data_IF_892002638222
#
_entry.id   IF_892002638222
#
_cell.length_a   1.000
_cell.length_b   1.000
_cell.length_c   1.000
_cell.angle_alpha   90.00
_cell.angle_beta   90.00
_cell.angle_gamma   90.00
#
_symmetry.space_group_name_H-M   'P 1'
#
loop_
_entity.id
_entity.type
_entity.pdbx_description
1 polymer ?
#
# COMPACT_ATOMS: atom_id res chain seq x y z
N UNK A 1 11.36 -21.43 16.63
CA UNK A 1 10.07 -22.58 17.62
C UNK A 1 9.32 -21.35 17.81
N UNK A 2 8.58 -21.45 18.01
CA UNK A 2 6.58 -20.94 18.07
C UNK A 2 6.57 -20.08 19.11
N UNK A 3 6.04 -18.59 19.27
CA UNK A 3 6.52 -18.37 20.17
C UNK A 3 5.35 -19.19 21.49
N UNK A 4 6.21 -18.98 22.88
CA UNK A 4 5.63 -19.32 23.19
C UNK A 4 5.12 -18.74 24.66
N UNK A 5 3.92 -18.90 24.86
CA UNK A 5 2.93 -17.79 26.07
C UNK A 5 2.90 -18.02 27.00
N UNK A 6 3.17 -17.28 28.51
CA UNK A 6 3.45 -17.56 30.00
C UNK A 6 1.88 -18.12 30.18
N UNK A 7 1.99 -19.07 31.07
CA UNK A 7 0.71 -19.79 31.45
C UNK A 7 -0.56 -18.73 31.94
N UNK A 8 -0.09 -17.32 32.31
CA UNK A 8 -1.50 -16.75 32.80
C UNK A 8 -1.67 -15.94 31.14
N UNK A 9 -1.26 -15.76 30.30
CA UNK A 9 -1.54 -15.73 28.80
C UNK A 9 -2.42 -16.73 28.61
N UNK A 10 -1.80 -18.19 28.97
CA UNK A 10 -3.19 -19.24 27.80
C UNK A 10 -3.89 -19.06 28.92
N UNK A 11 -4.08 -18.93 29.42
CA UNK A 11 -5.51 -19.34 31.12
C UNK A 11 -6.06 -17.81 30.40
N UNK A 12 -5.91 -17.43 29.93
CA UNK A 12 -6.33 -15.72 29.85
C UNK A 12 -6.97 -16.06 28.46
N UNK A 13 -6.54 -16.69 27.66
CA UNK A 13 -7.07 -17.30 26.12
C UNK A 13 -8.01 -18.27 26.35
N UNK A 14 -7.80 -19.26 27.48
CA UNK A 14 -8.93 -20.68 27.30
C UNK A 14 -9.82 -20.15 28.09
N UNK A 15 -9.88 -18.81 28.92
CA UNK A 15 -10.86 -18.55 29.70
C UNK A 15 -11.68 -17.04 28.47
N UNK A 16 -11.33 -16.48 27.42
CA UNK A 16 -11.83 -15.83 26.57
C UNK A 16 -11.86 -14.69 27.22
N UNK A 17 -11.04 -13.98 27.60
CA UNK A 17 -10.73 -12.75 28.26
C UNK A 17 -10.20 -11.51 27.23
N UNK A 18 -10.86 -10.45 27.19
CA UNK A 18 -10.75 -9.51 25.84
C UNK A 18 -8.85 -8.69 26.63
N UNK A 19 -8.69 -8.26 25.90
CA UNK A 19 -7.56 -7.78 25.78
C UNK A 19 -5.91 -8.78 24.79
N UNK A 20 -6.67 -9.70 24.65
CA UNK A 20 -5.08 -10.65 23.93
C UNK A 20 -5.13 -10.58 22.64
N UNK A 21 -5.38 -9.33 21.75
CA UNK A 21 -5.12 -9.04 20.65
C UNK A 21 -3.87 -8.63 20.48
N UNK A 22 -2.50 -8.34 21.02
CA UNK A 22 -1.31 -8.21 20.98
C UNK A 22 -0.97 -9.28 20.71
N UNK A 23 -1.19 -10.21 21.65
CA UNK A 23 -0.67 -11.77 21.21
C UNK A 23 -0.56 -12.85 20.43
N UNK A 24 -1.96 -12.53 19.71
CA UNK A 24 -2.55 -12.75 18.42
C UNK A 24 -1.76 -12.55 17.20
N UNK A 25 -1.67 -10.92 17.53
CA UNK A 25 -0.72 -10.11 16.25
C UNK A 25 0.66 -10.99 16.59
N UNK A 26 1.67 -10.98 17.71
CA UNK A 26 2.94 -11.42 17.64
C UNK A 26 3.33 -13.08 16.84
N UNK A 27 1.85 -13.80 17.31
CA UNK A 27 2.06 -15.09 16.59
C UNK A 27 1.57 -14.65 14.92
N UNK A 28 0.63 -13.83 14.65
CA UNK A 28 0.29 -13.60 12.82
C UNK A 28 1.70 -13.18 12.36
N UNK A 29 2.70 -12.22 13.00
CA UNK A 29 3.56 -11.92 12.87
C UNK A 29 5.06 -12.89 12.83
N UNK A 30 5.21 -13.76 13.79
CA UNK A 30 5.96 -14.62 14.00
C UNK A 30 5.85 -15.39 12.60
N UNK A 31 4.48 -15.80 12.10
CA UNK A 31 4.66 -17.04 11.05
C UNK A 31 4.65 -16.48 9.88
N UNK A 32 4.30 -15.15 9.51
CA UNK A 32 4.54 -14.47 8.25
C UNK A 32 6.09 -14.23 8.33
N UNK A 33 7.27 -13.92 9.34
CA UNK A 33 7.99 -13.71 8.75
C UNK A 33 9.27 -14.77 8.76
N UNK A 34 8.59 -16.43 9.49
CA UNK A 34 9.18 -17.79 9.31
C UNK A 34 8.64 -18.03 7.61
N UNK A 35 7.78 -17.78 7.19
CA UNK A 35 7.24 -18.07 6.27
C UNK A 35 7.82 -17.48 5.00
N UNK A 36 8.26 -15.85 5.07
CA UNK A 36 9.25 -15.12 4.24
C UNK A 36 10.27 -16.19 3.96
N UNK A 37 11.26 -16.71 5.67
CA UNK A 37 12.27 -17.01 5.52
C UNK A 37 12.61 -18.65 4.53
N UNK A 38 11.33 -18.73 5.01
CA UNK A 38 11.19 -20.26 4.42
C UNK A 38 11.34 -20.25 2.43
N UNK A 39 10.44 -19.09 2.11
CA UNK A 39 10.43 -18.76 0.97
C UNK A 39 11.44 -18.06 0.02
N UNK A 40 12.52 -17.01 1.19
CA UNK A 40 13.78 -16.77 0.85
C UNK A 40 14.42 -18.13 0.29
N UNK A 41 14.86 -19.05 1.09
CA UNK A 41 15.62 -20.04 1.19
C UNK A 41 15.57 -21.17 -0.19
N UNK A 42 14.02 -21.24 -0.30
CA UNK A 42 13.18 -21.82 -1.57
C UNK A 42 13.60 -21.37 -2.79
N UNK A 43 13.77 -20.13 -2.77
CA UNK A 43 13.99 -18.93 -3.88
C UNK A 43 15.65 -19.72 -4.59
N UNK A 44 16.62 -19.44 -3.36
CA UNK A 44 17.83 -19.29 -3.30
C UNK A 44 18.38 -20.44 -4.10
N UNK A 45 17.66 -21.95 -3.03
CA UNK A 45 17.95 -23.27 -3.57
C UNK A 45 17.30 -23.52 -4.82
N UNK A 46 16.95 -22.63 -5.54
CA UNK A 46 15.86 -23.05 -6.90
C UNK A 46 16.99 -23.17 -8.01
N UNK A 47 17.31 -24.71 -8.74
CA UNK A 47 18.43 -24.54 -9.88
C UNK A 47 17.85 -23.35 -10.76
N UNK A 48 19.10 -22.79 -11.15
CA UNK A 48 19.28 -21.54 -12.04
C UNK A 48 18.64 -21.52 -13.13
N UNK A 49 18.42 -22.73 -14.12
CA UNK A 49 17.72 -23.10 -15.20
C UNK A 49 15.98 -23.67 -15.19
N UNK A 50 15.89 -23.27 -13.88
CA UNK A 50 14.48 -23.64 -13.76
C UNK A 50 13.88 -22.45 -13.35
N UNK A 51 14.40 -21.86 -12.77
CA UNK A 51 13.73 -20.39 -11.95
C UNK A 51 12.80 -19.18 -12.87
N UNK A 52 13.30 -19.29 -14.14
CA UNK A 52 12.29 -19.02 -15.28
C UNK A 52 10.71 -18.99 -15.05
N UNK A 53 10.65 -20.88 -15.05
CA UNK A 53 9.91 -21.50 -15.04
C UNK A 53 8.93 -21.11 -13.23
N UNK A 54 9.48 -21.71 -12.86
CA UNK A 54 8.55 -21.49 -11.43
C UNK A 54 8.67 -20.24 -10.39
N UNK A 55 9.28 -19.15 -10.89
CA UNK A 55 9.01 -17.70 -10.74
C UNK A 55 8.02 -16.75 -12.17
N UNK A 56 8.17 -17.61 -12.69
CA UNK A 56 7.06 -17.21 -13.92
C UNK A 56 5.94 -16.37 -12.78
N UNK A 57 4.84 -15.31 -13.27
CA UNK A 57 4.03 -14.97 -13.05
C UNK A 57 2.95 -16.21 -13.46
N UNK A 58 2.54 -16.48 -12.40
CA UNK A 58 0.98 -17.46 -12.60
C UNK A 58 0.06 -16.97 -13.68
N UNK A 59 -0.63 -18.24 -14.60
CA UNK A 59 -0.97 -17.04 -15.97
C UNK A 59 -2.83 -16.98 -14.88
N UNK A 60 -3.01 -17.79 -14.38
CA UNK A 60 -4.58 -17.78 -13.80
C UNK A 60 -4.49 -16.18 -12.65
N UNK A 61 -5.92 -15.11 -12.96
CA UNK A 61 -6.37 -14.51 -11.64
C UNK A 61 -6.67 -15.55 -10.83
N UNK A 62 -5.71 -14.93 -9.68
CA UNK A 62 -6.47 -15.51 -8.21
C UNK A 62 -7.48 -14.86 -7.80
N UNK A 63 -8.53 -15.41 -8.23
CA UNK A 63 -10.10 -14.89 -7.33
C UNK A 63 -10.07 -14.53 -6.48
N UNK A 64 -10.72 -13.69 -5.59
CA UNK A 64 -11.06 -13.23 -3.78
C UNK A 64 -11.89 -14.47 -3.43
N UNK A 65 -12.14 -15.14 -3.79
CA UNK A 65 -12.65 -16.20 -2.90
C UNK A 65 -12.27 -17.34 -3.28
N UNK A 66 -11.92 -17.15 -1.76
CA UNK A 66 -11.00 -18.42 -1.05
C UNK A 66 -9.32 -18.04 -0.65
N UNK A 67 -8.82 -17.06 -1.34
CA UNK A 67 -7.66 -16.48 -1.04
C UNK A 67 -7.18 -15.52 0.50
N UNK A 68 -6.24 -15.85 1.11
CA UNK A 68 -5.69 -15.22 2.37
C UNK A 68 -4.76 -13.83 2.24
N UNK A 69 -3.80 -14.10 1.14
CA UNK A 69 -3.26 -13.68 0.56
C UNK A 69 -4.19 -12.56 -0.62
N UNK A 70 -3.62 -10.69 -0.24
CA UNK A 70 -4.24 -9.85 -1.24
C UNK A 70 -3.20 -9.76 -2.12
N UNK A 71 -3.82 -9.72 -3.61
CA UNK A 71 -2.85 -10.03 -4.71
C UNK A 71 -2.07 -8.24 -5.00
N UNK A 72 -0.89 -8.23 -5.62
CA UNK A 72 -0.19 -7.24 -5.79
C UNK A 72 -0.72 -6.48 -6.79
N UNK A 73 -1.74 -7.19 -8.00
CA UNK A 73 -1.98 -6.70 -9.19
C UNK A 73 -3.09 -5.75 -9.44
N UNK A 74 -3.55 -5.29 -10.34
CA UNK A 74 -4.57 -4.25 -10.69
C UNK A 74 -5.90 -5.26 -11.00
N UNK A 75 -6.54 -5.07 -9.21
CA UNK A 75 -8.01 -5.51 -9.10
C UNK A 75 -8.54 -4.58 -9.97
N UNK A 76 -10.02 -5.10 -11.01
CA UNK A 76 -10.00 -4.16 -11.57
C UNK A 76 -11.41 -3.72 -10.80
N UNK A 77 -11.36 -3.45 -9.82
CA UNK A 77 -12.11 -2.90 -8.59
C UNK A 77 -11.39 -1.32 -8.45
N UNK A 78 -12.00 -0.55 -9.56
CA UNK A 78 -11.18 1.09 -9.68
C UNK A 78 -11.26 1.28 -7.78
N UNK A 79 -10.27 1.42 -7.33
CA UNK A 79 -10.07 2.03 -5.86
C UNK A 79 -10.65 3.24 -5.69
N UNK A 80 -11.67 3.26 -5.08
CA UNK A 80 -12.54 3.96 -4.26
C UNK A 80 -11.76 5.06 -3.89
N UNK A 81 -11.85 6.21 -4.73
CA UNK A 81 -10.88 7.70 -4.75
C UNK A 81 -11.00 7.90 -3.17
N UNK A 82 -10.12 8.51 -2.47
CA UNK A 82 -9.97 8.90 -1.04
C UNK A 82 -9.02 9.65 -0.96
N UNK A 83 -9.37 10.53 0.45
CA UNK A 83 -8.08 11.88 0.75
C UNK A 83 -7.43 10.67 1.85
N UNK A 84 -5.80 11.05 1.22
CA UNK A 84 -5.09 10.71 2.27
C UNK A 84 -5.08 12.08 3.43
N UNK A 85 -5.01 12.50 3.46
CA UNK A 85 -4.26 14.18 4.11
C UNK A 85 -5.21 15.32 3.82
N UNK A 86 -5.55 15.45 4.35
CA UNK A 86 -6.30 17.44 3.88
C UNK A 86 -5.45 18.55 3.69
N UNK A 87 -5.53 19.19 2.59
CA UNK A 87 -4.94 20.51 2.32
C UNK A 87 -5.90 21.04 0.76
N UNK A 88 -5.26 22.14 0.64
CA UNK A 88 -5.61 22.77 -0.78
C UNK A 88 -4.03 23.20 -1.85
N UNK A 89 -3.72 23.11 -2.68
CA UNK A 89 -2.53 23.62 -3.42
C UNK A 89 -3.14 23.98 -4.90
N UNK A 90 -2.34 24.47 -5.49
CA UNK A 90 -2.31 24.64 -7.33
C UNK A 90 -1.00 24.71 -7.42
N UNK A 91 -0.72 24.06 -8.16
CA UNK A 91 0.30 23.69 -9.21
C UNK A 91 0.43 22.88 -10.40
N UNK A 92 1.80 22.82 -11.27
CA UNK A 92 1.62 21.62 -12.15
C UNK A 92 1.24 20.08 -11.63
N UNK A 93 0.59 20.17 -12.49
CA UNK A 93 0.39 18.05 -12.47
C UNK A 93 1.41 17.32 -13.03
N UNK A 94 1.80 16.61 -12.29
CA UNK A 94 3.45 15.56 -12.68
C UNK A 94 4.94 16.44 -12.30
N UNK A 95 4.77 17.74 -11.80
CA UNK A 95 5.85 18.34 -11.14
C UNK A 95 5.58 19.03 -9.73
N UNK A 96 4.64 20.21 -9.57
CA UNK A 96 4.26 21.05 -8.39
C UNK A 96 3.58 19.52 -7.49
N UNK A 97 2.48 18.83 -8.07
CA UNK A 97 1.55 18.01 -7.57
C UNK A 97 2.03 17.07 -8.23
N UNK A 98 2.40 15.67 -7.28
CA UNK A 98 2.76 14.92 -8.34
C UNK A 98 2.02 13.71 -8.21
N UNK A 99 1.97 13.13 -9.52
CA UNK A 99 0.86 11.99 -9.83
C UNK A 99 1.49 10.76 -10.09
N UNK A 100 1.67 9.64 -9.10
CA UNK A 100 2.16 8.44 -9.22
C UNK A 100 0.90 7.03 -9.36
N UNK A 101 1.63 6.22 -10.04
CA UNK A 101 0.35 5.19 -10.22
C UNK A 101 0.17 4.58 -8.97
N UNK A 102 0.95 4.09 -7.88
CA UNK A 102 1.10 3.68 -6.39
C UNK A 102 2.34 4.26 -5.38
N UNK A 103 2.31 4.60 -4.69
CA UNK A 103 3.04 4.95 -3.57
C UNK A 103 4.22 4.18 -3.07
N UNK A 104 5.21 4.32 -3.58
CA UNK A 104 6.51 3.91 -2.89
C UNK A 104 7.25 4.73 -2.20
N UNK A 105 7.61 4.54 -0.54
CA UNK A 105 7.95 4.85 0.33
C UNK A 105 9.30 4.85 0.03
N UNK A 106 10.39 4.18 -0.84
CA UNK A 106 11.90 4.96 -1.68
C UNK A 106 11.70 6.01 -2.34
N UNK A 107 10.51 6.63 -2.29
CA UNK A 107 10.67 8.05 -2.99
C UNK A 107 9.94 9.41 -2.09
N UNK A 108 10.57 8.99 -0.69
CA UNK A 108 10.48 10.15 0.30
C UNK A 108 10.53 11.57 -0.30
N UNK A 109 11.91 11.65 -0.17
CA UNK A 109 12.33 13.43 -1.01
C UNK A 109 11.56 13.90 -2.06
N UNK A 110 11.40 12.68 -2.91
CA UNK A 110 10.77 13.35 -4.11
C UNK A 110 9.03 14.14 -3.39
N UNK A 111 8.10 13.39 -2.72
CA UNK A 111 7.18 13.66 -1.40
C UNK A 111 7.07 14.52 -0.90
N UNK A 112 8.44 14.80 -0.22
CA UNK A 112 8.85 15.87 0.66
C UNK A 112 8.93 17.56 -0.12
N UNK A 113 9.38 17.06 -1.37
CA UNK A 113 9.27 18.96 -2.01
C UNK A 113 8.58 18.75 -2.65
N UNK A 114 7.16 18.04 -2.92
CA UNK A 114 6.09 18.21 -3.75
C UNK A 114 4.90 18.80 -3.05
N UNK A 115 4.32 19.56 -3.19
CA UNK A 115 3.65 20.63 -2.87
C UNK A 115 1.97 19.97 -2.14
N UNK A 116 1.87 18.68 -3.10
CA UNK A 116 0.79 17.66 -3.16
C UNK A 116 1.16 16.30 -3.76
N UNK A 117 0.73 15.39 -3.61
CA UNK A 117 0.76 13.94 -3.94
C UNK A 117 -0.78 13.04 -4.26
N UNK A 118 -0.92 12.42 -5.36
CA UNK A 118 -2.16 11.66 -5.79
C UNK A 118 -1.36 10.56 -6.50
N UNK A 119 -2.10 9.72 -5.76
CA UNK A 119 -1.95 8.00 -6.39
C UNK A 119 -2.85 7.44 -7.32
N UNK A 120 -2.69 6.84 -8.20
CA UNK A 120 -4.37 6.43 -9.22
C UNK A 120 -4.62 5.45 -8.35
N UNK A 121 -3.65 4.59 -7.93
CA UNK A 121 -3.82 2.69 -6.65
C UNK A 121 -3.33 3.62 -5.70
N UNK A 122 -4.06 2.82 -4.42
CA UNK A 122 -3.13 2.18 -2.89
C UNK A 122 -4.18 2.35 -1.94
N UNK A 123 -4.06 1.41 -0.64
CA UNK A 123 -4.37 1.15 0.09
C UNK A 123 -4.74 2.51 1.15
N UNK A 124 -5.47 2.10 1.77
CA UNK A 124 -5.65 3.65 3.61
C UNK A 124 -4.88 3.51 4.24
N UNK A 125 -4.52 2.16 4.41
CA UNK A 125 -3.27 1.88 5.72
C UNK A 125 -2.06 1.47 5.15
N UNK A 126 -1.91 1.54 3.56
CA UNK A 126 -0.57 1.39 3.04
C UNK A 126 0.65 1.95 3.51
N UNK A 127 1.57 1.38 3.55
CA UNK A 127 2.97 2.15 4.04
C UNK A 127 3.28 3.48 3.54
N UNK A 128 2.97 3.58 2.15
CA UNK A 128 3.51 5.08 1.13
C UNK A 128 2.16 5.96 1.76
N UNK A 129 0.98 5.72 2.22
CA UNK A 129 -0.65 6.14 2.67
C UNK A 129 -0.24 6.72 4.28
N UNK A 130 0.69 6.26 5.09
CA UNK A 130 1.31 6.55 6.07
C UNK A 130 2.27 7.32 6.29
N UNK A 131 3.27 7.06 5.23
CA UNK A 131 4.27 8.37 5.17
C UNK A 131 3.85 9.78 4.31
N UNK A 132 2.89 9.94 3.79
CA UNK A 132 2.32 11.21 3.20
C UNK A 132 1.62 11.50 4.57
N UNK A 133 0.74 10.86 5.55
CA UNK A 133 0.57 11.42 6.84
C UNK A 133 1.53 12.03 7.95
N UNK A 134 2.46 11.28 7.28
CA UNK A 134 3.62 11.72 8.61
C UNK A 134 4.27 13.07 7.76
N UNK A 135 4.61 13.01 6.55
CA UNK A 135 5.36 14.17 5.45
C UNK A 135 3.77 15.37 6.20
N UNK A 136 2.76 15.11 6.59
CA UNK A 136 1.45 16.17 6.88
C UNK A 136 1.18 16.61 5.16
N UNK A 137 1.55 15.96 4.24
CA UNK A 137 0.99 16.77 2.43
C UNK A 137 0.02 16.30 2.04
N UNK A 138 -0.58 17.30 1.47
CA UNK A 138 -2.09 17.16 0.86
C UNK A 138 -1.88 16.04 -0.22
N UNK A 139 -2.58 14.97 -0.08
CA UNK A 139 -2.69 14.10 -0.75
C UNK A 139 -4.04 13.11 -0.87
N UNK A 140 -4.34 12.57 -2.36
CA UNK A 140 -5.17 11.19 -2.36
C UNK A 140 -5.02 10.42 -3.32
N UNK A 141 -5.47 9.34 -2.58
CA UNK A 141 -5.82 8.02 -4.04
C UNK A 141 -6.91 8.50 -5.30
N UNK A 142 -6.61 8.93 -6.34
CA UNK A 142 -7.85 9.22 -7.22
C UNK A 142 -7.81 8.39 -8.92
N UNK A 143 -8.07 7.34 -8.85
CA UNK A 143 -8.09 6.38 -9.68
C UNK A 143 -8.28 6.85 -11.29
N UNK A 144 -8.87 8.35 -11.61
CA UNK A 144 -9.86 8.76 -12.84
C UNK A 144 -9.00 10.25 -12.97
N UNK A 145 -7.84 10.37 -12.51
CA UNK A 145 -7.12 11.54 -12.88
C UNK A 145 -6.97 11.21 -14.59
N UNK A 146 -7.42 12.52 -15.63
CA UNK A 146 -7.33 12.27 -16.93
C UNK A 146 -6.01 12.60 -17.02
N UNK A 147 -5.19 11.88 -17.81
CA UNK A 147 -4.10 12.13 -17.98
C UNK A 147 -3.35 13.52 -19.02
N UNK A 148 -4.48 13.97 -19.64
CA UNK A 148 -4.42 14.74 -20.51
C UNK A 148 -4.16 16.06 -19.39
N UNK A 149 -4.23 16.21 -18.39
CA UNK A 149 -4.75 16.79 -17.45
C UNK A 149 -2.20 17.57 -16.82
N UNK A 150 -2.21 16.48 -17.26
CA UNK A 150 -0.32 16.19 -16.73
C UNK A 150 0.33 17.30 -17.84
N UNK A 151 1.01 18.31 -17.43
CA UNK A 151 2.07 19.49 -17.49
C UNK A 151 1.21 20.62 -17.15
N UNK A 152 -0.32 20.20 -16.96
CA UNK A 152 -1.11 21.36 -16.70
C UNK A 152 -1.37 21.88 -15.75
N UNK A 153 -1.97 23.19 -15.26
CA UNK A 153 -2.07 24.00 -13.91
C UNK A 153 -3.53 23.19 -13.36
N UNK A 154 -3.52 22.75 -12.30
CA UNK A 154 -4.41 22.18 -11.37
C UNK A 154 -4.63 22.99 -9.85
N UNK A 155 -5.65 22.63 -9.31
CA UNK A 155 -6.04 22.97 -8.31
C UNK A 155 -6.47 21.68 -7.12
N UNK A 156 -5.67 20.89 -6.11
CA UNK A 156 -6.20 20.18 -5.35
C UNK A 156 -6.94 20.57 -4.36
N UNK A 157 -8.03 20.31 -3.65
CA UNK A 157 -8.81 20.36 -2.79
C UNK A 157 -8.94 19.01 -1.77
N UNK A 158 -8.75 18.76 -0.82
CA UNK A 158 -9.15 18.25 -0.13
C UNK A 158 -9.83 16.72 -0.50
N UNK A 159 -9.18 16.31 -1.57
CA UNK A 159 -9.33 14.82 -2.43
C UNK A 159 -9.91 14.98 -3.48
N UNK A 160 -9.82 16.15 -4.17
CA UNK A 160 -10.37 16.76 -5.55
C UNK A 160 -9.46 17.22 -6.46
N UNK A 161 -9.89 17.06 -7.56
CA UNK A 161 -8.38 17.77 -8.62
C UNK A 161 -9.71 18.27 -9.41
N UNK A 162 -9.08 20.00 -10.03
CA UNK A 162 -9.39 20.62 -10.73
C UNK A 162 -8.58 21.28 -11.67
N UNK A 163 -9.08 20.81 -12.88
CA UNK A 163 -8.44 21.81 -14.54
C UNK A 163 -8.44 23.21 -13.48
N UNK A 164 -7.14 24.07 -13.75
CA UNK A 164 -7.92 25.03 -13.70
C UNK A 164 -7.26 25.66 -15.27
N UNK A 165 -9.09 25.81 -15.48
CA UNK A 165 -9.22 26.49 -17.16
C UNK A 165 -8.54 27.96 -17.06
N UNK A 166 -7.36 28.30 -17.76
CA UNK A 166 -6.92 29.38 -18.12
C UNK A 166 -8.08 30.11 -18.38
N UNK A 167 -8.02 31.82 -18.19
CA UNK A 167 -9.03 32.75 -18.85
C UNK A 167 -8.35 32.82 -20.66
#
# INVERSE_FOLDING_TARGET
AFPSWPKAIRLAHSAGLPGMRGYYLQVREWYRDNLMRVFFRLHHAMPVGDRAHWFAPHPDIRSRDGSFWQDGREGTEQATGFMIYPGQVQGILGEDILLEDTLDPGRHAHYQNARAVIARMGGRLSHGSTLLRELRKPSAVLPNVDMAWVGREVRYADGELLLVEGQ
#
